data_IF_737875636216
#
_entry.id   IF_737875636216
#
_cell.length_a   1.000
_cell.length_b   1.000
_cell.length_c   1.000
_cell.angle_alpha   90.00
_cell.angle_beta   90.00
_cell.angle_gamma   90.00
#
_symmetry.space_group_name_H-M   'P 1'
#
loop_
_entity.id
_entity.type
_entity.pdbx_description
1 polymer ?
#
# COMPACT_ATOMS: atom_id res chain seq x y z
N UNK A 1 3.40 -9.85 23.59
CA UNK A 1 3.46 -11.67 23.62
C UNK A 1 4.09 -11.80 24.89
N UNK A 2 4.98 -11.45 25.33
CA UNK A 2 5.49 -11.43 26.97
C UNK A 2 4.19 -11.59 27.91
N UNK A 3 3.65 -10.12 27.82
CA UNK A 3 2.92 -9.94 28.84
C UNK A 3 1.68 -11.05 28.73
N UNK A 4 0.86 -11.60 28.07
CA UNK A 4 -0.02 -12.27 27.36
C UNK A 4 0.43 -13.90 28.14
N UNK A 5 1.37 -14.17 27.37
CA UNK A 5 1.76 -15.24 27.86
C UNK A 5 2.09 -15.72 29.39
N UNK A 6 2.49 -14.63 30.21
CA UNK A 6 2.74 -14.70 31.47
C UNK A 6 1.49 -14.71 32.23
N UNK A 7 0.83 -13.64 31.83
CA UNK A 7 -0.98 -13.78 32.37
C UNK A 7 -1.62 -14.84 32.04
N UNK A 8 -1.57 -16.05 30.65
CA UNK A 8 -1.99 -16.93 30.84
C UNK A 8 -1.42 -18.30 31.43
N UNK A 9 0.02 -17.93 32.00
CA UNK A 9 0.77 -18.91 32.38
C UNK A 9 -0.04 -18.47 34.47
N UNK A 10 0.11 -17.60 34.54
CA UNK A 10 -0.32 -17.27 36.16
C UNK A 10 -1.64 -17.59 36.12
N UNK A 11 -2.93 -17.56 35.10
CA UNK A 11 -3.97 -17.84 35.41
C UNK A 11 -3.91 -19.08 35.50
N UNK A 12 -3.71 -20.09 34.42
CA UNK A 12 -3.24 -21.45 35.00
C UNK A 12 -2.31 -21.44 36.68
N UNK A 13 -2.40 -20.88 36.73
CA UNK A 13 -1.46 -21.15 38.14
C UNK A 13 -2.30 -20.70 39.37
N UNK A 14 -3.54 -20.53 39.10
CA UNK A 14 -4.85 -19.74 39.77
C UNK A 14 -3.97 -18.50 40.47
N UNK A 15 -3.24 -17.83 40.02
CA UNK A 15 -2.61 -16.50 40.65
C UNK A 15 -3.24 -15.43 40.19
N UNK A 16 -3.97 -14.83 41.30
CA UNK A 16 -4.97 -13.43 40.94
C UNK A 16 -4.20 -12.75 40.68
N UNK A 17 -3.72 -11.84 39.28
CA UNK A 17 -2.88 -10.39 39.09
C UNK A 17 -4.17 -9.59 39.35
N UNK A 18 -3.99 -8.41 39.85
CA UNK A 18 -4.95 -6.89 39.95
C UNK A 18 -3.77 -6.63 39.04
N UNK A 19 -4.59 -6.62 37.62
CA UNK A 19 -3.93 -5.92 36.39
C UNK A 19 -4.52 -4.71 36.80
N UNK A 20 -3.17 -3.93 37.35
CA UNK A 20 -3.07 -2.17 37.39
C UNK A 20 -3.18 -1.34 35.97
N UNK A 21 -3.28 -2.16 34.79
CA UNK A 21 -3.45 -2.13 33.38
C UNK A 21 -4.83 -2.37 33.01
N UNK A 22 -5.10 -2.67 33.59
CA UNK A 22 -6.91 -2.66 33.47
C UNK A 22 -7.87 -1.66 34.04
N UNK A 23 -7.76 -0.77 34.00
CA UNK A 23 -8.65 0.66 34.57
C UNK A 23 -8.03 1.37 33.38
N UNK A 24 -10.25 1.87 33.08
CA UNK A 24 -10.31 2.66 31.92
C UNK A 24 -10.06 3.71 32.43
N UNK A 25 -8.99 4.52 31.89
CA UNK A 25 -8.61 5.70 31.77
C UNK A 25 -9.87 6.24 31.42
N UNK A 26 -10.71 7.54 31.87
CA UNK A 26 -12.02 8.30 31.25
C UNK A 26 -11.03 9.14 30.00
N UNK A 27 -11.43 9.28 28.94
CA UNK A 27 -11.08 10.03 27.65
C UNK A 27 -11.22 11.65 28.14
N UNK A 28 -10.33 12.19 28.14
CA UNK A 28 -10.66 13.65 27.96
C UNK A 28 -11.70 14.44 27.08
N UNK A 29 -11.99 13.42 26.26
CA UNK A 29 -12.86 14.05 24.95
C UNK A 29 -13.82 13.61 24.98
N UNK A 30 -15.14 13.67 24.03
CA UNK A 30 -16.15 12.98 23.40
C UNK A 30 -16.04 12.60 21.88
N UNK A 31 -16.11 11.43 21.40
CA UNK A 31 -16.24 10.73 19.98
C UNK A 31 -17.67 11.05 19.44
N UNK A 32 -17.28 11.57 18.05
CA UNK A 32 -18.67 11.31 17.22
C UNK A 32 -17.81 10.41 16.36
N UNK A 33 -19.87 9.80 15.86
CA UNK A 33 -19.11 8.89 15.13
C UNK A 33 -19.55 8.74 14.11
N UNK A 34 -18.38 8.43 13.01
CA UNK A 34 -18.53 8.83 11.58
C UNK A 34 -19.55 8.19 10.89
N UNK A 35 -20.26 8.46 9.85
CA UNK A 35 -21.19 7.45 9.42
C UNK A 35 -20.59 6.06 8.64
N UNK A 36 -20.89 5.55 8.65
CA UNK A 36 -20.26 3.83 8.10
C UNK A 36 -21.64 3.66 6.88
N UNK A 37 -20.93 2.98 5.77
CA UNK A 37 -21.43 2.59 4.32
C UNK A 37 -21.87 0.87 5.55
N UNK A 38 -22.85 0.42 4.63
CA UNK A 38 -23.38 -1.10 5.24
C UNK A 38 -21.85 -1.98 5.10
N UNK A 39 -20.75 -2.28 4.05
CA UNK A 39 -19.67 -2.88 4.21
C UNK A 39 -18.60 -2.46 5.36
N UNK A 40 -18.91 -1.39 5.22
CA UNK A 40 -18.02 -0.80 6.48
C UNK A 40 -18.07 -1.15 8.10
N UNK A 41 -19.68 -1.14 8.33
CA UNK A 41 -20.16 -1.82 9.49
C UNK A 41 -20.42 -3.16 9.88
N UNK A 42 -20.00 -3.85 8.44
CA UNK A 42 -19.97 -5.17 8.83
C UNK A 42 -18.49 -5.66 9.20
N UNK A 43 -17.86 -5.09 8.51
CA UNK A 43 -16.48 -5.14 8.35
C UNK A 43 -15.95 -5.33 10.12
N UNK A 44 -16.68 -3.98 10.36
CA UNK A 44 -16.32 -3.37 11.69
C UNK A 44 -17.29 -4.79 13.01
N UNK A 45 -18.21 -5.04 12.70
CA UNK A 45 -19.22 -6.00 13.23
C UNK A 45 -18.07 -7.33 13.55
N UNK A 46 -17.34 -7.84 12.58
CA UNK A 46 -16.38 -8.74 12.41
C UNK A 46 -15.32 -8.92 12.95
N UNK A 47 -14.78 -7.47 12.89
CA UNK A 47 -13.54 -6.98 14.10
C UNK A 47 -14.10 -7.68 15.21
N UNK A 48 -15.22 -6.98 15.60
CA UNK A 48 -15.69 -6.65 17.18
C UNK A 48 -16.46 -8.07 17.19
N UNK A 49 -16.73 -9.23 16.72
CA UNK A 49 -17.23 -10.06 16.86
C UNK A 49 -15.77 -11.42 17.33
N UNK A 50 -14.55 -10.58 16.25
CA UNK A 50 -13.28 -11.71 16.72
C UNK A 50 -12.52 -11.64 17.87
N UNK A 51 -13.45 -10.69 18.93
CA UNK A 51 -12.12 -10.42 20.09
C UNK A 51 -11.87 -8.91 19.49
N UNK A 52 -12.01 -8.21 19.05
CA UNK A 52 -11.64 -6.84 18.39
C UNK A 52 -10.12 -7.17 18.19
N UNK A 53 -9.76 -8.03 18.35
CA UNK A 53 -8.22 -8.42 17.22
C UNK A 53 -8.51 -9.02 15.56
N UNK A 54 -7.96 -8.33 14.84
CA UNK A 54 -7.73 -9.03 13.58
C UNK A 54 -7.49 -7.91 12.56
N UNK A 55 -7.13 -8.08 11.51
CA UNK A 55 -6.73 -7.59 10.10
C UNK A 55 -8.58 -7.02 9.44
N UNK A 56 -8.79 -6.22 8.84
CA UNK A 56 -9.84 -5.57 7.75
C UNK A 56 -8.76 -5.47 6.69
N UNK A 57 -9.48 -5.97 5.57
CA UNK A 57 -9.29 -6.06 4.06
C UNK A 57 -9.92 -5.47 3.12
N UNK A 58 -9.85 -4.36 2.77
CA UNK A 58 -10.16 -3.48 2.32
C UNK A 58 -10.04 -2.23 1.00
N UNK A 59 -10.13 -2.85 -0.19
CA UNK A 59 -9.36 -1.70 -1.15
C UNK A 59 -9.19 -0.40 -1.21
N UNK A 60 -8.61 0.35 -1.69
CA UNK A 60 -8.34 1.77 -1.52
C UNK A 60 -9.14 2.51 -2.01
N UNK A 61 -9.56 3.62 -1.26
CA UNK A 61 -10.73 3.94 -1.64
C UNK A 61 -12.16 3.58 -0.99
N UNK A 62 -11.99 2.39 -0.31
CA UNK A 62 -13.38 1.71 0.31
C UNK A 62 -13.77 2.50 1.64
N UNK A 63 -12.81 3.50 2.71
CA UNK A 63 -12.68 4.27 3.51
C UNK A 63 -12.52 3.13 4.92
N UNK A 64 -11.00 2.56 4.52
CA UNK A 64 -10.38 1.91 5.91
C UNK A 64 -10.37 2.75 7.17
N UNK A 65 -9.86 4.41 6.38
CA UNK A 65 -9.68 5.49 7.85
C UNK A 65 -10.86 5.36 8.63
N UNK A 66 -12.19 5.38 8.04
CA UNK A 66 -13.21 5.19 8.50
C UNK A 66 -14.02 4.28 9.59
N UNK A 67 -13.66 2.99 8.65
CA UNK A 67 -13.94 1.95 9.49
C UNK A 67 -13.00 2.08 11.13
N UNK A 68 -11.56 2.89 10.87
CA UNK A 68 -11.26 2.81 12.05
C UNK A 68 -11.23 3.65 13.21
N UNK A 69 -11.66 4.65 12.45
CA UNK A 69 -12.33 5.97 13.45
C UNK A 69 -13.94 5.43 14.08
N UNK A 70 -14.31 5.19 13.38
CA UNK A 70 -15.51 4.29 14.27
C UNK A 70 -15.14 3.27 15.34
N UNK A 71 -13.99 2.29 14.74
CA UNK A 71 -13.59 1.55 15.77
C UNK A 71 -13.25 2.08 17.09
N UNK A 72 -12.55 3.51 17.22
CA UNK A 72 -11.91 4.14 17.71
C UNK A 72 -13.31 4.57 18.76
N UNK A 73 -13.86 5.47 18.17
CA UNK A 73 -15.09 5.20 18.79
C UNK A 73 -16.05 4.72 19.79
N UNK A 74 -16.41 3.56 18.89
CA UNK A 74 -16.72 3.12 19.75
C UNK A 74 -16.11 1.97 20.77
N UNK A 75 -14.88 1.79 20.66
CA UNK A 75 -13.94 1.52 21.73
C UNK A 75 -13.93 2.65 22.74
N UNK A 76 -14.10 3.59 22.72
CA UNK A 76 -14.09 4.73 23.81
C UNK A 76 -13.07 4.61 24.38
N UNK A 77 -11.71 4.16 24.41
CA UNK A 77 -10.73 3.81 25.03
C UNK A 77 -9.49 4.38 24.79
N UNK A 78 -8.21 4.63 25.53
CA UNK A 78 -6.92 5.30 24.84
C UNK A 78 -6.07 4.38 23.60
N UNK A 79 -5.77 4.71 22.66
CA UNK A 79 -5.88 4.44 21.84
C UNK A 79 -4.61 5.04 20.81
N UNK A 80 -3.71 4.00 20.21
CA UNK A 80 -2.86 4.50 19.31
C UNK A 80 -3.04 4.20 17.54
N UNK A 81 -2.86 4.93 16.97
CA UNK A 81 -3.02 4.62 15.69
C UNK A 81 -1.50 4.81 14.95
N UNK A 82 -1.29 4.07 14.53
CA UNK A 82 0.43 3.53 13.52
C UNK A 82 0.22 4.09 12.60
N UNK A 83 1.25 4.86 11.63
CA UNK A 83 0.88 5.07 10.09
C UNK A 83 2.02 5.23 9.10
N UNK A 84 2.14 4.52 8.14
CA UNK A 84 3.52 4.23 7.46
C UNK A 84 4.61 5.74 7.23
N UNK A 85 3.60 6.67 6.86
CA UNK A 85 4.07 8.29 6.64
C UNK A 85 4.01 9.27 7.36
N UNK A 86 4.62 9.96 7.24
CA UNK A 86 4.31 11.34 7.68
C UNK A 86 3.34 12.19 7.11
N UNK A 87 2.85 12.37 6.04
CA UNK A 87 2.07 12.83 5.43
C UNK A 87 0.66 11.84 5.43
N UNK A 88 0.52 10.68 6.06
CA UNK A 88 -0.67 9.88 6.65
C UNK A 88 -0.62 10.62 7.83
N UNK A 89 0.28 10.82 8.99
CA UNK A 89 0.48 11.58 10.15
C UNK A 89 -0.64 12.24 10.15
N UNK A 90 0.08 13.25 9.49
CA UNK A 90 -0.84 14.93 9.51
C UNK A 90 -2.59 14.40 9.04
N UNK A 91 -2.68 13.48 8.15
CA UNK A 91 -4.24 13.16 7.33
C UNK A 91 -4.60 12.54 8.73
N UNK A 92 -4.33 11.55 9.39
CA UNK A 92 -5.04 10.66 10.39
C UNK A 92 -5.10 12.03 11.64
N UNK A 93 -4.29 12.94 12.30
CA UNK A 93 -4.55 13.68 12.91
C UNK A 93 -5.78 14.93 12.68
N UNK A 94 -5.68 15.07 11.27
CA UNK A 94 -6.74 16.03 10.71
C UNK A 94 -8.16 15.12 10.94
N UNK A 95 -8.29 13.72 10.38
CA UNK A 95 -9.50 12.89 10.74
C UNK A 95 -10.10 12.83 12.22
N UNK A 96 -8.90 12.80 13.06
CA UNK A 96 -9.60 12.83 14.23
C UNK A 96 -9.77 13.15 14.91
N UNK A 97 -9.42 14.53 14.71
CA UNK A 97 -9.59 16.07 15.15
C UNK A 97 -11.18 16.29 14.80
N UNK A 98 -11.96 15.91 13.78
CA UNK A 98 -12.73 15.73 13.01
C UNK A 98 -13.75 14.66 14.10
N UNK A 99 -13.20 13.97 14.71
CA UNK A 99 -14.88 12.99 15.14
C UNK A 99 -13.98 12.80 16.84
N UNK A 100 -12.75 13.58 17.36
CA UNK A 100 -12.65 13.41 18.56
C UNK A 100 -12.43 14.81 18.94
N UNK A 101 -12.96 15.51 20.24
CA UNK A 101 -13.18 16.75 21.09
C UNK A 101 -11.53 16.83 21.83
N UNK A 102 -11.19 15.73 22.54
CA UNK A 102 -10.12 15.52 23.49
C UNK A 102 -8.83 15.56 22.48
N UNK A 103 -7.76 15.84 23.43
CA UNK A 103 -6.19 16.03 23.24
C UNK A 103 -5.55 15.16 21.93
N UNK A 104 -5.14 15.32 21.53
CA UNK A 104 -4.60 14.81 20.28
C UNK A 104 -2.91 14.52 20.37
N UNK A 105 -2.61 13.42 20.54
CA UNK A 105 -0.93 13.19 20.41
C UNK A 105 -0.40 12.61 19.47
N UNK A 106 0.62 13.35 18.90
CA UNK A 106 1.30 13.27 17.48
C UNK A 106 2.79 12.66 17.98
N UNK A 107 3.04 11.37 17.32
CA UNK A 107 4.78 11.07 17.93
C UNK A 107 5.24 10.55 16.45
N UNK A 108 6.00 11.83 16.01
CA UNK A 108 6.30 11.50 14.47
C UNK A 108 6.75 13.05 13.95
N UNK A 109 7.57 13.41 12.65
CA UNK A 109 8.05 14.51 11.92
C UNK A 109 8.07 15.69 12.92
N UNK A 110 9.16 15.29 14.23
CA UNK A 110 9.64 16.60 14.91
C UNK A 110 9.13 16.48 16.35
N UNK A 111 8.00 15.58 16.62
CA UNK A 111 6.85 16.15 17.81
C UNK A 111 6.86 14.83 18.43
N UNK A 112 6.79 15.19 19.77
CA UNK A 112 6.62 14.16 20.71
C UNK A 112 5.75 14.25 21.62
N UNK A 113 4.56 14.70 21.23
CA UNK A 113 3.09 14.34 22.55
C UNK A 113 2.30 13.38 22.65
N UNK A 114 2.61 12.71 23.49
CA UNK A 114 1.87 11.62 23.70
C UNK A 114 0.35 11.92 24.62
N UNK A 115 -1.03 11.67 24.35
CA UNK A 115 -1.98 11.31 24.97
C UNK A 115 -3.00 10.55 24.68
N UNK A 116 -4.01 10.99 25.08
CA UNK A 116 -4.76 9.33 25.49
C UNK A 116 -5.14 8.74 24.14
N UNK A 117 -5.42 9.49 23.19
CA UNK A 117 -5.14 8.90 21.54
C UNK A 117 -4.13 9.46 21.02
N UNK A 118 -3.32 9.10 20.13
CA UNK A 118 -2.55 9.81 19.74
C UNK A 118 -2.16 8.69 18.16
N UNK A 119 -0.93 9.33 17.79
CA UNK A 119 -1.17 8.81 16.07
C UNK A 119 0.48 9.25 16.16
N UNK A 120 1.22 7.55 15.99
CA UNK A 120 2.44 7.82 15.58
C UNK A 120 2.68 6.88 13.75
N UNK A 121 3.97 7.61 13.39
CA UNK A 121 4.62 7.02 12.36
C UNK A 121 4.66 5.21 12.94
N UNK A 122 5.21 4.51 11.88
CA UNK A 122 5.71 3.52 12.44
C UNK A 122 7.44 3.37 12.50
N UNK A 123 8.19 4.58 12.69
CA UNK A 123 9.08 4.51 12.64
C UNK A 123 9.49 4.85 13.92
N UNK A 124 8.63 6.14 14.87
CA UNK A 124 8.81 6.74 15.93
C UNK A 124 8.46 5.47 16.62
N UNK A 125 6.94 4.74 16.47
CA UNK A 125 6.85 3.64 17.20
C UNK A 125 7.63 3.06 17.74
N UNK A 126 8.28 2.21 16.62
CA UNK A 126 9.49 1.28 17.06
C UNK A 126 10.36 1.92 17.43
N UNK A 127 10.71 3.34 17.60
CA UNK A 127 11.96 3.99 18.53
C UNK A 127 11.41 3.91 19.79
N UNK A 128 10.16 4.23 20.50
CA UNK A 128 9.55 4.67 21.86
C UNK A 128 8.56 3.75 22.03
N UNK A 129 8.08 2.41 21.47
CA UNK A 129 6.85 1.63 22.05
C UNK A 129 7.51 1.16 23.67
N UNK A 130 8.58 1.12 23.86
CA UNK A 130 9.33 0.57 24.77
C UNK A 130 9.08 1.94 26.26
N UNK A 131 8.47 2.75 26.00
CA UNK A 131 8.22 3.91 27.19
C UNK A 131 6.59 4.47 27.07
N UNK A 132 6.14 3.86 25.80
CA UNK A 132 4.44 4.12 25.48
C UNK A 132 3.86 2.90 25.57
N UNK A 133 4.30 1.74 25.37
CA UNK A 133 3.45 0.71 24.56
C UNK A 133 2.44 0.34 25.86
N UNK A 134 2.16 0.28 27.15
CA UNK A 134 1.15 0.38 28.57
C UNK A 134 0.13 1.08 28.46
N UNK A 135 0.64 2.06 27.61
CA UNK A 135 -0.15 3.83 27.84
C UNK A 135 -1.94 3.16 27.14
N UNK A 136 -1.77 2.24 25.95
CA UNK A 136 -3.29 2.25 25.09
C UNK A 136 -3.66 0.90 25.11
N UNK A 137 -5.12 0.75 24.98
CA UNK A 137 -6.11 -0.52 25.23
C UNK A 137 -6.14 -0.27 23.92
N UNK A 138 -6.20 -0.07 22.63
CA UNK A 138 -6.43 0.18 21.13
C UNK A 138 -5.42 0.26 20.18
N UNK A 139 -4.83 -0.55 19.67
CA UNK A 139 -4.16 -0.16 18.61
C UNK A 139 -4.36 -0.47 17.27
N UNK A 140 -4.17 0.35 16.72
CA UNK A 140 -5.05 0.38 15.01
C UNK A 140 -3.23 0.58 14.28
N UNK A 141 -3.02 -0.09 13.08
CA UNK A 141 -2.36 -0.13 12.51
C UNK A 141 -2.89 0.17 11.04
N UNK A 142 -2.52 1.17 10.31
CA UNK A 142 -2.61 1.53 8.88
C UNK A 142 -1.78 0.96 7.80
N UNK A 143 -2.29 0.44 6.69
CA UNK A 143 -1.16 -0.18 5.68
C UNK A 143 0.01 -1.49 6.65
N UNK A 144 -1.15 -2.29 7.83
CA UNK A 144 -0.35 -3.49 8.67
C UNK A 144 0.56 -4.08 7.55
N UNK A 145 0.55 -4.66 6.64
CA UNK A 145 1.60 -5.21 5.79
C UNK A 145 2.83 -5.05 5.49
N UNK A 146 2.88 -3.33 6.22
CA UNK A 146 4.60 -3.36 7.19
C UNK A 146 5.39 -4.42 7.68
N UNK A 147 4.43 -5.01 8.18
CA UNK A 147 4.77 -5.91 9.54
C UNK A 147 4.41 -7.04 8.98
N UNK A 148 5.25 -8.31 10.13
CA UNK A 148 5.41 -8.88 9.54
C UNK A 148 6.69 -9.60 8.86
N UNK A 149 7.78 -8.93 8.79
CA UNK A 149 8.74 -9.30 7.90
C UNK A 149 9.94 -9.35 9.08
N UNK A 150 9.79 -8.96 10.67
CA UNK A 150 10.87 -8.59 11.59
C UNK A 150 11.43 -7.54 11.66
N UNK A 151 11.28 -6.79 10.51
CA UNK A 151 11.81 -5.21 10.89
C UNK A 151 11.44 -4.11 12.02
N UNK A 152 10.39 -4.44 12.18
CA UNK A 152 9.47 -3.42 13.46
C UNK A 152 8.19 -4.12 14.15
N UNK A 153 8.62 -5.32 13.93
CA UNK A 153 7.57 -5.87 14.72
C UNK A 153 7.65 -5.89 16.07
N UNK A 154 8.84 -5.74 16.70
CA UNK A 154 9.01 -5.11 17.73
C UNK A 154 8.59 -3.86 18.67
N UNK A 155 7.70 -3.45 17.58
CA UNK A 155 6.78 -2.09 18.06
C UNK A 155 5.26 -2.73 18.25
N UNK A 156 5.09 -3.82 17.62
CA UNK A 156 3.83 -4.80 18.02
C UNK A 156 3.97 -5.25 19.64
N UNK A 157 4.80 -5.94 19.11
CA UNK A 157 5.14 -6.66 20.55
C UNK A 157 5.82 -6.28 21.91
N UNK A 158 6.17 -5.07 22.03
CA UNK A 158 6.62 -4.44 23.24
C UNK A 158 4.86 -3.31 23.20
N UNK A 159 3.84 -3.73 22.62
CA UNK A 159 2.78 -2.35 22.69
C UNK A 159 1.42 -3.81 23.47
N UNK A 160 1.50 -3.35 24.88
CA UNK A 160 0.29 -4.03 25.75
C UNK A 160 -0.81 -4.26 25.00
N UNK A 161 -1.55 -3.40 24.32
CA UNK A 161 -2.80 -3.26 23.74
C UNK A 161 -3.63 -4.43 23.78
N UNK A 162 -4.72 -4.72 24.25
CA UNK A 162 -5.39 -5.96 23.77
C UNK A 162 -6.08 -5.91 22.76
N UNK A 163 -6.72 -5.03 22.21
CA UNK A 163 -7.11 -4.25 20.89
C UNK A 163 -6.39 -4.27 19.99
N UNK A 164 -6.76 -4.75 18.98
CA UNK A 164 -5.54 -4.74 17.98
C UNK A 164 -6.72 -4.76 16.34
N UNK A 165 -6.20 -3.49 15.74
CA UNK A 165 -6.99 -3.51 14.30
C UNK A 165 -6.09 -3.42 13.63
N UNK A 166 -5.47 -4.36 12.64
CA UNK A 166 -4.65 -4.06 11.25
C UNK A 166 -6.29 -3.56 9.80
N UNK A 167 -5.48 -2.87 9.29
CA UNK A 167 -5.95 -2.24 8.18
C UNK A 167 -5.22 -2.47 6.85
N UNK A 168 -5.45 -2.89 5.74
CA UNK A 168 -5.03 -2.84 4.52
C UNK A 168 -5.49 -3.19 3.45
N UNK A 169 -5.00 -2.74 2.11
CA UNK A 169 -5.76 -2.87 0.77
C UNK A 169 -5.58 -4.12 0.51
N UNK A 170 -4.63 -4.97 0.78
CA UNK A 170 -4.00 -6.24 0.37
C UNK A 170 -3.46 -7.00 1.62
N UNK A 171 -3.62 -8.34 1.56
CA UNK A 171 -3.81 -9.52 2.70
C UNK A 171 -2.07 -9.56 2.56
N UNK A 172 -1.13 -9.72 3.52
CA UNK A 172 -0.26 -10.33 3.53
C UNK A 172 -0.03 -11.70 3.22
N UNK A 173 0.66 -12.51 2.63
CA UNK A 173 1.00 -13.93 2.22
C UNK A 173 2.45 -14.58 3.23
N UNK A 174 2.48 -15.85 2.67
CA UNK A 174 3.22 -16.24 3.22
C UNK A 174 4.10 -16.31 4.75
N UNK A 175 4.78 -16.40 5.31
CA UNK A 175 5.44 -16.46 6.75
C UNK A 175 5.06 -15.36 7.49
N UNK A 176 5.34 -13.85 6.69
CA UNK A 176 5.17 -12.58 7.15
C UNK A 176 3.16 -12.69 7.30
N UNK A 177 2.42 -13.63 6.90
CA UNK A 177 0.67 -13.44 7.29
C UNK A 177 0.80 -13.95 8.39
N UNK A 178 1.59 -15.27 9.25
CA UNK A 178 1.20 -16.07 10.01
C UNK A 178 1.98 -15.34 11.25
N UNK A 179 2.81 -14.42 10.96
CA UNK A 179 3.61 -13.14 12.29
C UNK A 179 2.57 -12.42 12.42
N UNK A 180 1.91 -12.17 11.45
CA UNK A 180 1.04 -10.86 11.44
C UNK A 180 -0.67 -10.96 12.71
N UNK A 181 -0.68 -12.91 12.11
CA UNK A 181 -1.83 -13.62 13.26
C UNK A 181 -1.50 -13.54 14.38
N UNK A 182 -0.02 -13.56 14.64
CA UNK A 182 0.42 -13.42 16.30
C UNK A 182 0.02 -11.99 16.70
N UNK A 183 0.95 -10.79 15.77
CA UNK A 183 1.29 -9.60 16.03
C UNK A 183 -0.35 -8.97 16.36
N UNK A 184 -1.62 -9.06 15.47
CA UNK A 184 -2.64 -8.61 15.52
C UNK A 184 -3.71 -9.63 14.92
N UNK A 185 -3.39 -10.54 14.88
CA UNK A 185 -4.75 -11.24 14.92
C UNK A 185 -5.43 -11.75 13.08
N UNK A 186 -6.04 -12.45 12.92
CA UNK A 186 -6.61 -13.12 11.25
C UNK A 186 -6.87 -12.35 10.85
N UNK A 187 -7.17 -12.04 9.66
CA UNK A 187 -7.88 -11.79 8.58
C UNK A 187 -9.44 -12.09 8.47
N UNK A 188 -10.37 -11.00 9.90
CA UNK A 188 -11.47 -11.30 9.52
C UNK A 188 -12.69 -10.64 9.12
N UNK A 189 -12.27 -9.85 7.99
CA UNK A 189 -13.10 -9.45 7.08
C UNK A 189 -12.08 -9.01 5.39
N UNK A 190 -12.76 -9.42 4.88
CA UNK A 190 -11.96 -9.28 3.24
C UNK A 190 -12.76 -8.99 1.89
N UNK A 191 -12.74 -7.69 1.40
CA UNK A 191 -13.71 -7.14 0.41
C UNK A 191 -12.72 -7.18 -0.87
N UNK A 192 -12.72 -7.38 -1.98
CA UNK A 192 -11.96 -7.55 -3.19
C UNK A 192 -12.63 -5.70 -3.89
N UNK A 193 -12.00 -5.44 -4.97
CA UNK A 193 -12.06 -4.42 -5.66
C UNK A 193 -13.86 -4.80 -6.38
N UNK A 194 -13.37 -5.57 -6.56
CA UNK A 194 -14.78 -5.86 -7.60
C UNK A 194 -16.14 -6.48 -6.82
N UNK A 195 -15.99 -6.33 -5.69
CA UNK A 195 -17.29 -6.98 -5.15
C UNK A 195 -17.68 -5.51 -4.25
N UNK A 196 -16.82 -4.11 -4.77
CA UNK A 196 -17.70 -3.04 -4.51
C UNK A 196 -17.80 -2.27 -6.26
N UNK A 197 -16.86 -2.68 -6.83
CA UNK A 197 -16.92 -2.12 -7.98
C UNK A 197 -18.78 -1.70 -8.38
N UNK A 198 -18.89 -0.55 -8.94
CA UNK A 198 -20.52 -0.41 -9.97
C UNK A 198 -21.25 -0.04 -8.41
N UNK A 199 -21.22 -0.08 -6.88
CA UNK A 199 -21.95 -0.03 -6.10
C UNK A 199 -21.70 1.02 -5.35
N UNK A 200 -20.28 0.74 -4.79
CA UNK A 200 -19.95 1.58 -4.06
C UNK A 200 -17.97 2.27 -4.37
N UNK A 201 -17.27 1.23 -5.21
CA UNK A 201 -16.46 2.13 -6.03
C UNK A 201 -16.78 2.58 -7.45
N UNK A 202 -16.25 3.61 -8.08
CA UNK A 202 -16.88 3.80 -9.41
C UNK A 202 -16.50 2.16 -10.47
N UNK A 203 -17.42 2.08 -11.29
CA UNK A 203 -17.20 0.79 -12.43
C UNK A 203 -15.96 1.35 -12.79
N UNK A 204 -15.29 0.18 -13.94
CA UNK A 204 -13.92 0.46 -14.19
C UNK A 204 -13.77 -0.74 -15.08
N UNK A 205 -13.13 -0.27 -16.35
CA UNK A 205 -12.95 -1.24 -17.40
C UNK A 205 -10.81 -1.37 -17.26
N UNK A 206 -10.62 -2.75 -17.34
CA UNK A 206 -8.73 -2.63 -17.38
C UNK A 206 -8.53 -3.35 -18.79
N UNK A 207 -8.30 -2.38 -19.41
CA UNK A 207 -7.66 -2.81 -21.31
C UNK A 207 -6.64 -2.97 -20.97
N UNK A 208 -5.99 -4.09 -21.46
CA UNK A 208 -4.17 -4.62 -21.61
C UNK A 208 -3.93 -4.07 -23.43
N UNK A 209 -3.42 -3.61 -23.48
CA UNK A 209 -2.89 -3.31 -25.06
C UNK A 209 -1.03 -3.70 -24.78
N UNK A 210 -1.23 -5.15 -25.65
CA UNK A 210 -0.36 -5.86 -26.15
C UNK A 210 0.52 -5.33 -27.20
N UNK A 211 1.69 -4.84 -27.27
CA UNK A 211 2.52 -3.90 -28.21
C UNK A 211 3.76 -5.20 -27.97
N UNK A 212 4.37 -4.70 -29.89
CA UNK A 212 5.30 -5.47 -30.24
C UNK A 212 6.68 -4.18 -30.02
N UNK A 213 8.01 -4.99 -29.23
CA UNK A 213 8.84 -4.57 -29.88
C UNK A 213 9.38 -4.03 -31.54
N UNK A 214 10.18 -2.71 -31.67
CA UNK A 214 10.46 -2.54 -33.12
C UNK A 214 11.75 -4.11 -32.84
N UNK A 215 11.82 -4.36 -34.35
CA UNK A 215 12.99 -4.92 -34.61
C UNK A 215 14.24 -4.78 -34.40
N UNK A 216 14.68 -3.49 -34.23
CA UNK A 216 16.34 -3.41 -33.73
C UNK A 216 16.06 -3.34 -31.98
N UNK A 217 14.72 -2.95 -32.01
CA UNK A 217 14.80 -3.28 -29.66
C UNK A 217 14.43 -4.63 -29.62
N UNK A 218 14.08 -5.43 -30.33
CA UNK A 218 13.73 -6.84 -30.37
C UNK A 218 15.33 -7.65 -30.21
N UNK A 219 15.76 -6.75 -31.03
CA UNK A 219 17.05 -7.92 -30.94
C UNK A 219 17.72 -7.43 -29.93
N UNK A 220 18.21 -6.14 -29.54
CA UNK A 220 18.92 -6.03 -28.94
C UNK A 220 18.26 -6.31 -27.41
N UNK A 221 17.26 -6.36 -27.10
CA UNK A 221 16.71 -6.87 -26.20
C UNK A 221 16.37 -8.89 -25.63
N UNK A 222 16.49 -9.22 -27.09
CA UNK A 222 17.12 -11.16 -27.16
C UNK A 222 18.89 -11.24 -27.00
N UNK A 223 19.26 -10.24 -27.46
CA UNK A 223 20.69 -10.54 -26.85
C UNK A 223 20.96 -10.30 -25.56
N UNK A 224 20.56 -9.13 -24.67
CA UNK A 224 20.27 -8.93 -23.22
C UNK A 224 20.07 -9.94 -22.96
N UNK A 225 19.09 -10.80 -22.74
CA UNK A 225 18.11 -11.26 -21.96
C UNK A 225 18.80 -12.74 -22.41
N UNK A 226 19.66 -13.27 -23.52
CA UNK A 226 20.71 -14.34 -23.84
C UNK A 226 21.57 -14.51 -23.21
N UNK A 227 22.45 -13.01 -22.43
CA UNK A 227 23.59 -13.10 -21.46
C UNK A 227 23.54 -13.30 -20.66
N UNK A 228 22.09 -12.66 -20.03
CA UNK A 228 21.66 -13.04 -18.20
C UNK A 228 21.20 -14.18 -18.17
N UNK A 229 20.21 -14.50 -18.51
CA UNK A 229 19.86 -15.62 -18.21
C UNK A 229 20.18 -17.28 -17.97
N UNK A 230 20.82 -17.47 -18.82
CA UNK A 230 21.89 -18.44 -18.87
C UNK A 230 22.57 -18.92 -17.43
N UNK A 231 23.01 -17.18 -17.00
CA UNK A 231 23.78 -17.49 -15.79
C UNK A 231 23.20 -17.22 -14.22
N UNK A 232 21.68 -16.26 -14.43
CA UNK A 232 20.98 -16.37 -13.72
C UNK A 232 19.51 -18.13 -13.24
N UNK A 233 20.04 -18.73 -14.14
CA UNK A 233 19.51 -19.99 -14.00
C UNK A 233 19.98 -21.23 -13.48
N UNK A 234 21.20 -20.80 -13.94
CA UNK A 234 22.28 -21.63 -13.26
C UNK A 234 22.80 -21.39 -11.47
N UNK A 235 22.54 -20.32 -11.09
CA UNK A 235 22.66 -19.81 -9.78
C UNK A 235 21.56 -20.07 -9.09
N UNK A 236 20.47 -20.18 -9.95
CA UNK A 236 18.75 -20.64 -8.89
C UNK A 236 18.80 -22.42 -8.78
N UNK A 237 19.52 -23.06 -9.81
CA UNK A 237 19.92 -24.31 -9.35
C UNK A 237 20.75 -24.71 -8.23
N UNK A 238 21.81 -23.70 -8.54
CA UNK A 238 22.73 -24.00 -7.02
C UNK A 238 22.27 -23.72 -5.98
N UNK A 239 21.86 -22.52 -5.94
CA UNK A 239 21.01 -21.92 -4.55
C UNK A 239 19.69 -21.65 -4.68
N UNK A 240 18.60 -23.01 -4.56
CA UNK A 240 16.85 -23.18 -4.46
C UNK A 240 17.11 -21.90 -3.32
N UNK A 241 15.93 -21.43 -3.55
CA UNK A 241 15.44 -20.53 -3.00
C UNK A 241 16.30 -18.87 -2.16
N UNK A 242 17.44 -18.92 -3.22
CA UNK A 242 18.14 -17.40 -3.21
C UNK A 242 17.41 -16.21 -3.89
N UNK A 243 17.27 -15.48 -3.07
CA UNK A 243 15.95 -14.24 -3.98
C UNK A 243 17.14 -13.28 -5.11
N UNK A 244 16.83 -12.30 -5.24
CA UNK A 244 17.02 -11.63 -6.38
C UNK A 244 18.78 -10.61 -5.66
N UNK A 245 18.53 -10.80 -4.75
CA UNK A 245 19.45 -9.46 -3.57
C UNK A 245 20.75 -10.59 -3.78
N UNK A 246 20.42 -11.87 -3.27
CA UNK A 246 21.71 -12.86 -3.48
C UNK A 246 22.32 -13.03 -4.77
N UNK A 247 21.63 -13.56 -6.00
CA UNK A 247 22.15 -13.59 -6.91
C UNK A 247 22.91 -12.19 -7.38
N UNK A 248 22.88 -11.31 -7.08
CA UNK A 248 23.01 -9.74 -7.43
C UNK A 248 24.38 -9.68 -6.74
N UNK A 249 24.55 -9.54 -5.50
CA UNK A 249 25.67 -10.05 -4.74
C UNK A 249 26.55 -11.21 -5.15
N UNK A 250 26.18 -12.29 -5.51
CA UNK A 250 27.10 -13.54 -5.91
C UNK A 250 27.59 -12.93 -7.39
N UNK A 251 26.94 -12.54 -8.13
CA UNK A 251 27.69 -11.79 -9.81
C UNK A 251 28.16 -10.87 -9.72
N UNK A 252 27.60 -10.33 -8.68
CA UNK A 252 28.77 -8.80 -8.54
C UNK A 252 30.71 -9.38 -8.41
N UNK A 253 31.05 -10.27 -7.72
CA UNK A 253 32.22 -10.98 -7.67
C UNK A 253 32.68 -11.90 -8.44
N UNK A 254 32.20 -11.98 -9.72
CA UNK A 254 33.16 -12.39 -11.36
C UNK A 254 32.77 -11.27 -12.47
N UNK A 255 33.56 -11.22 -13.43
CA UNK A 255 33.72 -10.95 -15.02
C UNK A 255 32.28 -11.29 -15.14
N UNK A 256 31.89 -12.37 -15.75
CA UNK A 256 31.01 -12.94 -15.90
C UNK A 256 29.60 -12.45 -15.46
N UNK A 257 29.68 -12.72 -14.18
CA UNK A 257 28.35 -12.09 -13.28
C UNK A 257 28.18 -10.51 -13.55
N UNK A 258 29.01 -9.45 -13.77
CA UNK A 258 29.26 -8.34 -13.82
C UNK A 258 28.66 -7.92 -14.97
N UNK A 259 29.01 -8.91 -16.53
CA UNK A 259 28.05 -8.63 -17.26
C UNK A 259 26.89 -9.26 -17.24
N UNK A 260 26.50 -9.83 -16.92
CA UNK A 260 24.92 -10.51 -17.04
C UNK A 260 23.89 -9.88 -15.47
N UNK A 261 24.32 -9.12 -14.73
CA UNK A 261 24.09 -7.95 -14.57
C UNK A 261 23.62 -6.62 -14.87
N UNK A 262 24.57 -6.21 -15.91
CA UNK A 262 24.50 -5.30 -16.73
C UNK A 262 23.96 -5.11 -17.72
N UNK A 263 23.42 -6.80 -18.06
CA UNK A 263 22.74 -6.98 -19.93
C UNK A 263 21.29 -7.03 -18.91
N UNK A 264 21.28 -7.64 -17.79
CA UNK A 264 19.77 -7.85 -17.13
C UNK A 264 19.31 -5.71 -17.06
N UNK A 265 20.02 -5.27 -17.12
CA UNK A 265 19.53 -4.01 -16.52
C UNK A 265 19.10 -2.83 -18.10
N UNK A 266 19.79 -3.96 -18.99
CA UNK A 266 19.68 -2.85 -19.98
C UNK A 266 18.58 -3.91 -20.61
N UNK A 267 18.47 -5.00 -20.81
CA UNK A 267 17.02 -5.83 -20.91
C UNK A 267 15.75 -5.31 -19.97
N UNK A 268 15.95 -4.37 -19.05
CA UNK A 268 14.58 -3.63 -18.72
C UNK A 268 14.62 -2.10 -18.97
N UNK A 269 15.58 -1.69 -19.27
CA UNK A 269 15.82 -0.61 -19.76
C UNK A 269 15.04 -0.48 -20.68
N UNK A 270 15.39 -1.23 -22.16
CA UNK A 270 14.63 -1.35 -23.38
C UNK A 270 13.13 -1.53 -22.83
N UNK A 271 12.66 -2.83 -22.59
CA UNK A 271 11.28 -2.52 -21.50
C UNK A 271 10.47 -1.18 -21.21
N UNK A 272 11.11 -0.80 -20.29
CA UNK A 272 10.85 0.71 -19.95
C UNK A 272 10.04 1.03 -20.54
N UNK A 273 10.03 1.94 -21.77
CA UNK A 273 9.88 2.87 -22.85
C UNK A 273 10.10 3.14 -24.24
N UNK A 274 9.95 1.86 -24.56
CA UNK A 274 10.19 1.44 -25.97
C UNK A 274 8.86 2.35 -26.99
N UNK A 275 9.86 2.69 -28.39
CA UNK A 275 8.75 2.97 -29.14
C UNK A 275 7.54 2.88 -29.16
N UNK A 276 6.74 1.49 -29.16
CA UNK A 276 5.34 1.36 -29.52
C UNK A 276 4.89 1.69 -28.01
N UNK A 277 5.81 1.61 -26.77
CA UNK A 277 4.98 2.05 -25.74
C UNK A 277 4.80 4.00 -25.57
N UNK A 278 5.85 4.74 -26.35
CA UNK A 278 5.70 6.00 -26.47
C UNK A 278 4.86 6.55 -27.14
N UNK A 279 4.27 5.72 -28.81
CA UNK A 279 3.01 6.07 -29.49
C UNK A 279 1.85 5.16 -28.78
N UNK A 280 1.74 4.10 -27.99
CA UNK A 280 0.75 4.07 -27.49
C UNK A 280 -0.03 4.88 -25.94
N UNK A 281 1.20 5.80 -25.68
CA UNK A 281 0.84 6.93 -24.36
C UNK A 281 0.33 8.30 -25.43
N UNK A 282 1.36 8.53 -26.55
CA UNK A 282 0.74 9.48 -26.95
C UNK A 282 -0.73 9.52 -27.73
N UNK A 283 -1.48 8.49 -28.29
CA UNK A 283 -2.66 8.04 -28.70
C UNK A 283 -3.79 7.95 -27.99
N UNK A 284 -3.13 7.41 -26.72
CA UNK A 284 -4.19 6.97 -25.32
C UNK A 284 -4.67 8.93 -25.12
N UNK A 285 -3.47 9.62 -24.83
CA UNK A 285 -3.39 11.36 -24.06
C UNK A 285 -4.34 11.80 -24.99
N UNK A 286 -4.47 11.89 -26.30
CA UNK A 286 -4.73 12.27 -27.65
C UNK A 286 -6.66 11.93 -27.25
N UNK A 287 -6.60 10.68 -27.43
CA UNK A 287 -8.08 10.16 -27.18
C UNK A 287 -8.65 10.15 -25.49
N UNK A 288 -7.99 10.52 -24.76
CA UNK A 288 -8.89 10.74 -23.07
C UNK A 288 -7.97 12.34 -23.34
N UNK A 289 -7.89 13.55 -24.45
CA UNK A 289 -7.61 14.55 -23.92
C UNK A 289 -9.01 15.41 -23.20
N UNK A 290 -9.64 15.67 -22.84
CA UNK A 290 -10.75 16.49 -21.89
C UNK A 290 -10.76 15.48 -20.89
N UNK A 291 -10.01 14.37 -20.31
CA UNK A 291 -10.09 13.80 -18.74
C UNK A 291 -9.13 13.56 -18.45
N UNK A 292 -9.22 13.43 -17.09
CA UNK A 292 -7.61 13.46 -16.06
C UNK A 292 -6.81 12.35 -16.43
N UNK A 293 -5.91 12.66 -16.39
CA UNK A 293 -5.01 11.17 -17.08
C UNK A 293 -3.92 10.46 -15.85
N UNK A 294 -4.00 9.60 -14.86
CA UNK A 294 -2.28 9.44 -14.25
C UNK A 294 -1.65 7.99 -14.80
N UNK A 295 -0.67 8.59 -15.05
CA UNK A 295 0.62 7.52 -15.85
C UNK A 295 1.55 7.04 -14.44
N UNK A 296 1.03 5.55 -14.99
CA UNK A 296 2.28 5.36 -13.74
C UNK A 296 3.76 4.43 -14.34
N UNK A 297 4.44 5.06 -13.96
CA UNK A 297 5.73 4.20 -14.75
C UNK A 297 6.69 3.30 -13.52
N UNK A 298 7.56 2.17 -13.88
CA UNK A 298 8.30 1.76 -12.95
C UNK A 298 9.71 2.80 -12.44
N UNK A 299 9.69 3.74 -12.49
CA UNK A 299 10.89 4.62 -12.26
C UNK A 299 11.06 5.52 -12.36
N UNK A 300 11.58 6.93 -11.68
CA UNK A 300 11.62 8.24 -12.08
C UNK A 300 12.43 8.27 -13.73
N UNK A 301 13.44 7.61 -14.28
CA UNK A 301 13.90 8.22 -15.23
C UNK A 301 12.77 7.64 -16.40
N UNK A 302 12.09 6.81 -16.25
CA UNK A 302 10.58 6.59 -17.07
C UNK A 302 9.55 7.72 -17.23
N UNK A 303 9.52 8.30 -15.87
CA UNK A 303 8.28 9.06 -15.50
C UNK A 303 9.07 10.25 -16.14
N UNK A 304 10.57 11.28 -16.08
CA UNK A 304 10.81 12.23 -16.43
C UNK A 304 10.76 11.92 -18.38
N UNK A 305 11.27 10.49 -19.10
CA UNK A 305 11.30 10.80 -20.37
C UNK A 305 9.36 10.72 -21.05
N UNK A 306 8.66 10.13 -20.17
CA UNK A 306 7.34 10.62 -20.47
C UNK A 306 6.95 11.85 -20.49
N UNK A 307 7.16 12.67 -19.22
CA UNK A 307 7.21 13.76 -18.84
C UNK A 307 7.42 14.98 -20.51
N UNK A 308 8.83 14.53 -20.54
CA UNK A 308 9.69 15.51 -21.41
C UNK A 308 8.88 15.35 -22.78
N UNK A 309 8.53 14.58 -23.28
CA UNK A 309 7.97 13.71 -24.50
C UNK A 309 6.86 14.43 -24.72
N UNK A 310 5.39 14.04 -23.68
CA UNK A 310 4.48 14.49 -23.90
C UNK A 310 4.05 15.59 -22.79
N UNK A 311 5.05 16.70 -22.28
CA UNK A 311 5.06 17.49 -21.82
C UNK A 311 3.83 17.47 -20.59
N UNK A 312 4.16 16.15 -19.43
CA UNK A 312 3.38 15.81 -18.78
C UNK A 312 4.32 16.18 -17.42
N UNK A 313 3.09 16.80 -16.52
CA UNK A 313 3.90 17.31 -15.05
C UNK A 313 4.11 15.91 -14.24
N UNK A 314 5.80 15.82 -14.01
CA UNK A 314 6.13 14.57 -13.31
C UNK A 314 5.98 14.84 -11.61
N UNK A 315 5.05 13.89 -11.20
CA UNK A 315 5.70 13.46 -9.83
C UNK A 315 6.93 12.18 -8.88
N UNK A 316 7.46 12.62 -9.09
CA UNK A 316 9.02 11.68 -8.43
C UNK A 316 8.98 12.07 -7.27
N UNK A 317 9.89 11.23 -6.81
CA UNK A 317 10.58 11.75 -5.03
C UNK A 317 11.39 13.30 -5.23
N UNK A 318 12.02 13.56 -6.14
CA UNK A 318 12.70 14.61 -6.37
C UNK A 318 12.00 15.69 -6.47
N UNK A 319 10.88 15.79 -6.65
CA UNK A 319 10.05 17.05 -6.62
C UNK A 319 9.80 17.49 -4.85
N UNK A 320 9.82 18.80 -4.66
CA UNK A 320 9.59 19.37 -3.05
C UNK A 320 8.40 18.99 -2.31
N UNK A 321 7.86 18.93 -1.38
CA UNK A 321 6.52 18.78 -1.54
C UNK A 321 5.42 19.55 -1.15
N UNK A 322 6.08 21.34 -1.17
CA UNK A 322 5.24 22.08 -2.04
C UNK A 322 5.06 22.03 -3.43
N UNK A 323 5.68 21.37 -4.24
CA UNK A 323 5.25 21.72 -5.76
C UNK A 323 4.77 20.56 -6.41
N UNK A 324 4.81 19.29 -5.16
CA UNK A 324 3.94 18.31 -5.36
C UNK A 324 2.70 18.55 -5.01
N UNK A 325 2.33 19.22 -3.72
CA UNK A 325 1.07 19.63 -3.70
C UNK A 325 0.58 20.41 -4.69
N UNK A 326 1.31 21.86 -5.11
CA UNK A 326 0.40 22.32 -6.22
C UNK A 326 0.26 21.80 -7.36
N UNK A 327 1.07 20.91 -8.01
CA UNK A 327 0.35 19.99 -9.40
C UNK A 327 -0.59 19.24 -8.75
N UNK A 328 -0.89 18.26 -8.14
CA UNK A 328 -1.88 17.95 -7.55
C UNK A 328 -3.43 18.84 -7.21
N UNK A 329 -3.15 19.99 -7.03
CA UNK A 329 -4.22 20.73 -6.59
C UNK A 329 -4.41 21.51 -8.28
N UNK A 330 -3.97 21.44 -9.08
CA UNK A 330 -3.65 21.95 -10.33
C UNK A 330 -4.48 20.55 -10.82
N UNK A 331 -4.12 19.50 -10.75
CA UNK A 331 -4.89 18.55 -11.28
C UNK A 331 -6.58 18.31 -10.82
N UNK A 332 -6.29 18.80 -9.70
CA UNK A 332 -7.98 18.59 -9.21
C UNK A 332 -8.87 19.79 -9.46
N UNK A 333 -8.40 20.84 -9.77
CA UNK A 333 -8.89 22.14 -10.25
C UNK A 333 -8.99 21.99 -11.76
N UNK A 334 -8.64 21.15 -12.53
CA UNK A 334 -8.51 21.08 -13.98
C UNK A 334 -7.94 21.79 -14.76
N UNK A 335 -6.70 22.34 -14.01
CA UNK A 335 -5.44 23.16 -14.67
C UNK A 335 -4.45 22.59 -15.75
N UNK A 336 -4.37 20.91 -15.15
CA UNK A 336 -3.62 20.13 -15.34
C UNK A 336 -4.94 19.14 -15.76
N UNK A 337 -4.54 18.22 -17.18
CA UNK A 337 -5.21 17.17 -17.62
C UNK A 337 -4.59 15.87 -17.28
N UNK A 338 -3.21 15.61 -16.40
CA UNK A 338 -2.50 15.37 -17.05
C UNK A 338 -1.22 14.74 -15.62
N UNK A 339 -0.85 13.87 -15.14
CA UNK A 339 0.33 13.53 -14.33
C UNK A 339 1.00 12.26 -14.56
N UNK A 340 2.47 12.10 -14.48
CA UNK A 340 3.07 11.02 -14.43
C UNK A 340 3.79 10.73 -13.41
N UNK A 341 3.58 9.61 -12.63
CA UNK A 341 3.99 9.26 -11.41
C UNK A 341 5.09 7.89 -11.68
N UNK A 342 6.14 7.73 -11.04
CA UNK A 342 6.79 6.55 -10.97
C UNK A 342 6.38 5.89 -9.55
N UNK A 343 6.86 6.06 -8.15
CA UNK A 343 6.42 5.39 -6.99
C UNK A 343 5.39 6.65 -5.85
N UNK A 344 5.71 7.45 -6.10
CA UNK A 344 5.20 8.83 -5.13
C UNK A 344 3.97 8.78 -5.12
N UNK A 345 3.18 8.09 -6.04
CA UNK A 345 1.66 8.48 -5.57
C UNK A 345 0.70 6.65 -5.20
N UNK A 346 1.96 6.09 -4.53
CA UNK A 346 1.47 4.64 -3.85
C UNK A 346 1.27 4.46 -2.73
N UNK A 347 1.55 5.59 -1.82
CA UNK A 347 1.09 5.39 -0.64
C UNK A 347 1.11 7.09 0.14
N UNK A 348 0.32 7.07 0.95
CA UNK A 348 -0.17 8.26 1.57
C UNK A 348 -0.46 9.43 1.25
N UNK A 349 -0.77 9.46 -0.34
CA UNK A 349 -0.84 11.04 -0.96
C UNK A 349 -2.20 10.98 -1.40
N UNK A 350 -2.96 12.01 -0.73
CA UNK A 350 -4.45 12.08 -1.53
C UNK A 350 -4.62 12.37 -3.12
N UNK A 351 -4.80 11.72 -3.93
CA UNK A 351 -4.57 11.86 -5.35
C UNK A 351 -5.66 12.09 -5.31
N UNK A 352 -6.19 13.42 -6.64
CA UNK A 352 -7.22 14.34 -6.73
C UNK A 352 -7.90 12.45 -8.09
N UNK A 353 -9.30 12.94 -8.05
CA UNK A 353 -9.88 11.50 -8.91
C UNK A 353 -9.39 11.85 -10.26
N UNK A 354 -9.37 11.05 -10.80
CA UNK A 354 -9.17 10.71 -12.12
C UNK A 354 -9.60 9.30 -13.01
N UNK A 355 -9.74 9.98 -14.23
CA UNK A 355 -11.03 9.11 -15.07
C UNK A 355 -9.99 8.04 -15.42
N UNK A 356 -8.96 8.38 -15.98
CA UNK A 356 -8.08 7.17 -17.09
C UNK A 356 -6.85 7.00 -16.12
N UNK A 357 -6.39 5.61 -16.07
CA UNK A 357 -5.06 5.60 -15.79
C UNK A 357 -4.46 4.72 -17.08
N UNK A 358 -2.77 4.98 -17.13
CA UNK A 358 -1.54 4.07 -18.27
C UNK A 358 -0.64 3.42 -17.13
N UNK A 359 -0.80 2.31 -16.92
CA UNK A 359 0.31 1.67 -16.41
C UNK A 359 0.95 0.89 -17.32
N UNK A 360 2.35 2.24 -17.98
CA UNK A 360 3.27 2.25 -18.48
C UNK A 360 4.28 0.83 -18.68
N UNK A 361 4.89 0.70 -17.13
CA UNK A 361 5.59 -0.87 -16.71
C UNK A 361 5.53 -0.34 -15.19
N UNK A 362 6.03 -1.65 -14.75
CA UNK A 362 5.68 -1.72 -12.70
C UNK A 362 6.70 -3.45 -13.05
N UNK A 363 7.43 -3.44 -12.33
CA UNK A 363 8.14 -4.27 -11.24
C UNK A 363 7.68 -4.49 -9.76
N UNK A 364 5.97 -3.62 -9.48
CA UNK A 364 5.50 -3.54 -8.33
C UNK A 364 4.49 -4.95 -8.47
N UNK A 365 4.32 -5.23 -7.20
CA UNK A 365 3.42 -6.65 -6.97
C UNK A 365 1.96 -6.41 -7.35
N UNK A 366 1.34 -7.49 -6.99
CA UNK A 366 -0.24 -6.96 -7.02
C UNK A 366 -0.98 -6.05 -6.12
N UNK A 367 -0.01 -5.76 -4.98
CA UNK A 367 -0.38 -4.63 -3.66
C UNK A 367 -0.25 -3.33 -4.12
N UNK A 368 0.56 -2.92 -4.82
CA UNK A 368 0.92 -1.60 -5.72
C UNK A 368 -0.28 -1.50 -7.03
N UNK A 369 -0.32 -2.25 -7.62
CA UNK A 369 -1.35 -2.09 -8.43
C UNK A 369 -2.80 -1.95 -8.23
N UNK A 370 -3.17 -2.70 -7.22
CA UNK A 370 -4.53 -2.57 -6.43
C UNK A 370 -4.66 -1.37 -5.93
N UNK A 371 -3.72 -0.70 -5.04
CA UNK A 371 -3.64 0.87 -5.00
C UNK A 371 -3.68 1.70 -5.68
N UNK A 372 -3.13 1.63 -6.83
CA UNK A 372 -3.14 2.20 -7.67
C UNK A 372 -4.48 2.48 -8.58
N UNK A 373 -5.32 1.69 -8.88
CA UNK A 373 -6.14 1.43 -9.40
C UNK A 373 -7.49 1.83 -8.75
N UNK A 374 -7.19 1.32 -7.20
CA UNK A 374 -8.42 1.76 -6.11
C UNK A 374 -8.48 3.51 -5.75
N UNK A 375 -6.93 4.38 -6.37
CA UNK A 375 -7.28 5.82 -6.45
C UNK A 375 -7.90 6.39 -7.41
N UNK A 376 -8.55 5.94 -8.58
CA UNK A 376 -9.52 6.15 -10.01
C UNK A 376 -10.66 5.96 -9.54
N UNK A 377 -10.71 4.75 -8.29
CA UNK A 377 -12.17 4.32 -8.03
C UNK A 377 -13.15 5.18 -7.10
N UNK A 378 -12.58 6.51 -6.95
CA UNK A 378 -13.93 7.42 -5.95
C UNK A 378 -14.57 7.24 -6.78
N UNK A 379 -16.33 7.38 -6.23
CA UNK A 379 -17.18 6.83 -6.42
C UNK A 379 -17.53 8.73 -7.39
N UNK A 380 -18.19 8.75 -8.20
CA UNK A 380 -18.54 10.04 -8.37
C UNK A 380 -20.12 9.58 -9.61
N UNK A 381 -21.15 10.25 -9.75
CA UNK A 381 -21.57 10.25 -10.86
C UNK A 381 -21.59 9.84 -11.92
N UNK A 382 -22.09 8.69 -12.81
CA UNK A 382 -21.62 8.72 -14.31
C UNK A 382 -20.48 8.25 -14.57
N UNK A 383 -19.05 7.91 -13.74
CA UNK A 383 -17.98 8.06 -13.73
C UNK A 383 -18.01 6.37 -13.65
N UNK A 384 -17.45 6.07 -14.90
CA UNK A 384 -16.63 4.95 -15.15
C UNK A 384 -15.14 4.94 -15.22
N UNK A 385 -14.22 4.53 -14.73
CA UNK A 385 -12.61 4.29 -14.40
C UNK A 385 -12.24 3.69 -15.88
N UNK A 386 -10.95 4.26 -16.72
CA UNK A 386 -10.31 3.10 -17.43
C UNK A 386 -8.75 2.89 -17.41
N UNK A 387 -8.48 1.68 -17.14
CA UNK A 387 -7.09 1.59 -17.15
C UNK A 387 -6.73 0.91 -18.41
N UNK A 388 -5.56 1.56 -18.42
CA UNK A 388 -4.95 1.12 -19.59
C UNK A 388 -3.61 -0.09 -18.87
N UNK A 389 -3.22 -1.09 -19.69
CA UNK A 389 -1.98 -1.73 -18.91
C UNK A 389 -1.29 -2.13 -20.85
N UNK A 390 0.19 -1.44 -20.55
CA UNK A 390 0.98 -1.64 -21.74
C UNK A 390 1.91 -2.64 -21.05
N UNK A 391 1.51 -3.66 -22.38
CA UNK A 391 2.87 -4.98 -22.28
C UNK A 391 3.08 -5.29 -23.46
N UNK A 392 4.78 -5.24 -23.30
CA UNK A 392 5.34 -6.17 -24.33
C UNK A 392 5.08 -7.42 -24.73
N UNK A 393 4.91 -7.83 -26.00
CA UNK A 393 4.51 -9.38 -26.44
C UNK A 393 5.56 -9.98 -25.84
N UNK A 394 6.17 -11.30 -25.70
CA UNK A 394 7.16 -12.24 -25.82
C UNK A 394 8.03 -11.99 -24.53
N UNK A 395 7.49 -10.78 -23.87
CA UNK A 395 8.52 -10.57 -22.71
C UNK A 395 8.17 -10.87 -21.30
N UNK A 396 8.79 -10.63 -20.01
CA UNK A 396 8.37 -10.85 -18.58
C UNK A 396 6.99 -10.38 -18.34
N UNK A 397 7.06 -9.19 -18.75
CA UNK A 397 6.16 -8.03 -18.92
C UNK A 397 4.17 -9.07 -18.92
N UNK A 398 4.38 -9.74 -19.71
CA UNK A 398 3.08 -10.51 -19.62
C UNK A 398 3.09 -11.37 -18.40
N UNK A 399 3.69 -12.22 -18.03
CA UNK A 399 3.17 -12.68 -16.85
C UNK A 399 3.50 -11.82 -15.49
N UNK A 400 4.32 -11.02 -15.40
CA UNK A 400 3.79 -9.78 -14.56
C UNK A 400 2.50 -9.36 -14.40
N UNK A 401 2.20 -9.22 -15.80
CA UNK A 401 0.42 -8.48 -15.68
C UNK A 401 -0.15 -9.26 -15.68
N UNK A 402 -0.12 -10.48 -15.47
CA UNK A 402 -1.09 -11.76 -15.62
C UNK A 402 -1.12 -11.37 -13.65
N UNK A 403 -0.10 -11.57 -13.23
CA UNK A 403 -0.01 -11.74 -11.57
C UNK A 403 -0.45 -10.87 -10.77
N UNK A 404 -0.04 -9.47 -11.61
CA UNK A 404 -0.76 -7.80 -10.66
C UNK A 404 -2.34 -8.42 -11.09
N UNK A 405 -3.42 -8.67 -11.96
CA UNK A 405 -4.56 -9.42 -12.76
C UNK A 405 -4.47 -10.13 -11.27
N UNK A 406 -3.87 -11.08 -10.44
CA UNK A 406 -4.76 -11.99 -9.64
C UNK A 406 -5.23 -11.31 -8.92
N UNK A 407 -4.53 -9.84 -8.12
CA UNK A 407 -5.35 -9.10 -7.24
C UNK A 407 -6.93 -8.78 -7.17
N UNK A 408 -6.73 -8.31 -8.53
CA UNK A 408 -8.13 -7.65 -8.58
C UNK A 408 -9.15 -8.58 -8.79
N UNK A 409 -8.90 -9.63 -8.78
CA UNK A 409 -10.28 -10.78 -8.81
C UNK A 409 -11.26 -10.82 -7.68
N UNK A 410 -12.35 -11.30 -7.74
CA UNK A 410 -13.41 -11.50 -6.46
C UNK A 410 -12.29 -13.27 -6.24
N UNK A 411 -11.95 -12.84 -4.56
CA UNK A 411 -11.85 -14.22 -3.78
C UNK A 411 -13.02 -15.01 -3.77
N UNK A 412 -12.98 -16.28 -3.76
CA UNK A 412 -14.77 -16.77 -3.14
C UNK A 412 -14.37 -16.94 -1.42
N UNK A 413 -15.23 -15.47 -1.04
CA UNK A 413 -15.37 -15.56 0.32
C UNK A 413 -15.39 -16.79 0.78
N UNK A 414 -14.48 -17.84 1.49
CA UNK A 414 -15.01 -18.73 2.88
C UNK A 414 -15.75 -17.13 4.22
N UNK A 415 -16.65 -17.58 4.16
CA UNK A 415 -17.53 -17.37 5.33
C UNK A 415 -16.85 -18.36 6.25
N UNK A 416 -15.81 -17.86 7.42
CA UNK A 416 -15.63 -18.94 8.43
C UNK A 416 -16.81 -18.80 9.20
#
# INVERSE_FOLDING_TARGET
>A
MFHRAIRAELERRSVHLADEFARPADLPGRWTEPPLRPYQDDALWAWQRAGRRGVVVLPTGAGKTRVALAALARAGRPALALVPTRVLLEQWTRELSAVYSGPLGCLGDGQRRIEAVTVSTFESAWRHMHEIGDRFELIVVDEVHHFGDGRRDEALELCAAPFRLGLTATPARGPSSEQLVELVGPTVFELAVTDLSGSFLAPFQLVTLRLELAPDERREWEQAVATYRPILRAFQRECPGADWLDFARAASRTEQGRQALAAFRRSRDLLAFPSAKREAVAALLDRHAPSRVLIFTADNATAYAVARQHLVMPITCDISKVERAAALDRLRFGELRSLVSARVLNEGIDVPDADVAIVVGGTHGEREHVQRIGRLLRPREGKTAVVYELVMRGTSEVTQARRRRAGLAPRQSRLL
#
